data_IF_605150399294
#
_entry.id   IF_605150399294
#
_cell.length_a   1.000
_cell.length_b   1.000
_cell.length_c   1.000
_cell.angle_alpha   90.00
_cell.angle_beta   90.00
_cell.angle_gamma   90.00
#
_symmetry.space_group_name_H-M   'P 1'
#
loop_
_entity.id
_entity.type
_entity.pdbx_description
1 polymer ?
#
# COMPACT_ATOMS: atom_id res chain seq x y z
N UNK A 1 3.66 -8.75 6.75
CA UNK A 1 4.45 -7.39 7.09
C UNK A 1 2.90 -7.03 8.37
N UNK A 2 2.04 -7.16 8.47
CA UNK A 2 1.68 -6.84 10.15
C UNK A 2 2.06 -7.70 11.15
N UNK A 3 2.76 -9.30 10.47
CA UNK A 3 2.70 -10.03 11.38
C UNK A 3 3.89 -9.85 12.19
N UNK A 4 4.59 -9.17 11.36
CA UNK A 4 6.47 -8.96 12.09
C UNK A 4 6.31 -7.63 12.17
N UNK A 5 5.42 -6.22 12.05
CA UNK A 5 5.55 -5.26 12.04
C UNK A 5 4.13 -4.96 12.84
N UNK A 6 3.74 -4.74 14.00
CA UNK A 6 2.26 -4.34 14.32
C UNK A 6 1.74 -2.87 14.65
N UNK A 7 2.43 -2.47 14.92
CA UNK A 7 2.67 -1.09 14.52
C UNK A 7 2.02 -0.50 13.34
N UNK A 8 2.07 -0.85 12.41
CA UNK A 8 1.59 -0.66 10.69
C UNK A 8 0.53 0.29 10.71
N UNK A 9 0.43 1.28 10.00
CA UNK A 9 -1.34 2.14 10.51
C UNK A 9 -2.37 1.20 9.44
N UNK A 10 -3.47 0.78 10.17
CA UNK A 10 -4.45 -0.09 9.50
C UNK A 10 -5.73 0.87 10.25
N UNK A 11 -6.77 0.92 9.12
CA UNK A 11 -7.81 0.89 9.97
C UNK A 11 -9.41 -0.01 9.28
N UNK A 12 -9.39 0.29 8.02
CA UNK A 12 -10.39 -0.47 7.23
C UNK A 12 -10.37 -1.94 6.65
N UNK A 13 -9.15 -1.49 6.23
CA UNK A 13 -8.92 -2.84 5.79
C UNK A 13 -9.90 -3.63 4.09
N UNK A 14 -10.37 -2.46 3.78
CA UNK A 14 -11.16 -2.45 2.82
C UNK A 14 -11.44 -1.44 1.47
N UNK A 15 -9.79 -0.82 1.63
CA UNK A 15 -9.27 -0.19 0.58
C UNK A 15 -10.30 1.13 0.30
N UNK A 16 -11.07 2.03 1.88
CA UNK A 16 -11.69 3.19 1.30
C UNK A 16 -11.58 4.31 2.81
N UNK A 17 -10.08 4.17 3.67
CA UNK A 17 -9.73 4.87 4.32
C UNK A 17 -8.49 5.54 4.41
N UNK A 18 -7.44 4.92 3.40
CA UNK A 18 -6.00 5.87 2.91
C UNK A 18 -5.24 5.34 4.49
N UNK A 19 -5.39 4.84 5.49
CA UNK A 19 -4.34 4.53 6.25
C UNK A 19 -3.39 3.77 6.05
N UNK A 20 -3.66 2.45 5.32
CA UNK A 20 -2.29 1.74 5.10
C UNK A 20 -2.08 2.23 3.68
N UNK A 21 -1.78 3.35 3.84
CA UNK A 21 -1.28 4.19 2.56
C UNK A 21 0.26 3.75 2.65
N UNK A 22 1.24 3.63 1.04
CA UNK A 22 2.89 3.80 1.90
C UNK A 22 2.91 4.03 -0.07
N UNK A 23 4.34 4.15 -0.14
CA UNK A 23 4.63 4.33 -1.68
C UNK A 23 5.74 3.48 -1.74
N UNK A 24 5.38 2.75 -3.39
CA UNK A 24 6.59 1.74 -3.44
C UNK A 24 7.63 2.60 -4.02
N UNK A 25 8.90 1.77 -3.03
CA UNK A 25 10.30 2.62 -3.01
C UNK A 25 11.05 1.40 -4.57
N UNK A 26 10.39 0.11 -4.99
CA UNK A 26 11.32 -0.64 -4.68
C UNK A 26 9.96 -1.98 -5.35
N UNK A 27 10.63 -2.85 -6.29
CA UNK A 27 9.35 -3.97 -6.67
C UNK A 27 8.13 -3.54 -7.38
N UNK A 28 6.85 -4.26 -7.48
CA UNK A 28 6.08 -4.21 -8.30
C UNK A 28 5.02 -4.63 -7.36
N UNK A 29 4.01 -4.11 -7.31
CA UNK A 29 2.52 -4.12 -6.67
C UNK A 29 1.35 -4.26 -7.55
N UNK A 30 0.41 -5.19 -7.42
CA UNK A 30 -1.38 -4.89 -7.67
C UNK A 30 -2.07 -4.56 -6.62
N UNK A 31 -2.24 -3.60 -6.68
CA UNK A 31 -3.87 -3.48 -5.87
C UNK A 31 -4.69 -4.12 -6.34
N UNK A 32 -5.98 -5.00 -5.32
CA UNK A 32 -7.52 -5.32 -5.22
C UNK A 32 -8.20 -4.83 -5.78
N UNK A 33 -8.30 -3.31 -4.61
CA UNK A 33 -8.89 -2.55 -4.56
C UNK A 33 -8.75 -1.42 -4.48
N UNK A 34 -9.26 -0.16 -5.12
CA UNK A 34 -8.60 1.58 -4.89
C UNK A 34 -9.93 2.29 -4.43
N UNK A 35 -10.23 2.39 -3.14
CA UNK A 35 -11.64 3.63 -3.45
C UNK A 35 -10.72 4.76 -2.55
N UNK A 36 -9.69 5.09 -2.46
CA UNK A 36 -9.10 5.93 -0.78
C UNK A 36 -8.25 7.03 -1.52
N UNK A 37 -7.04 6.31 -2.97
CA UNK A 37 -5.97 7.38 -3.29
C UNK A 37 -6.33 7.61 -5.03
N UNK A 38 -6.14 8.95 -4.99
CA UNK A 38 -6.51 9.16 -6.52
C UNK A 38 -5.46 8.81 -7.78
N UNK A 39 -5.98 8.87 -8.77
CA UNK A 39 -4.80 8.45 -10.03
C UNK A 39 -3.57 8.82 -9.79
N UNK A 40 -3.44 10.07 -9.66
CA UNK A 40 -2.40 10.77 -9.28
C UNK A 40 -1.23 10.26 -8.30
N UNK A 41 -2.44 10.00 -7.09
CA UNK A 41 -1.22 9.43 -6.14
C UNK A 41 -0.42 8.05 -6.61
N UNK A 42 -1.57 7.04 -7.03
CA UNK A 42 -1.28 6.02 -7.95
C UNK A 42 -0.51 6.11 -8.97
N UNK A 43 -0.15 7.08 -9.73
CA UNK A 43 0.78 7.36 -11.01
C UNK A 43 2.37 8.05 -9.91
N UNK A 44 2.02 8.70 -8.94
CA UNK A 44 3.48 8.41 -8.21
C UNK A 44 3.70 7.66 -7.61
N UNK A 45 3.47 6.34 -7.24
CA UNK A 45 3.94 4.99 -6.61
C UNK A 45 3.34 4.68 -5.29
N UNK A 46 1.81 5.14 -4.85
CA UNK A 46 1.36 5.20 -3.56
C UNK A 46 0.45 4.17 -4.29
N UNK A 47 0.42 3.21 -2.81
CA UNK A 47 -0.56 2.10 -2.60
C UNK A 47 -1.32 2.11 -1.49
N UNK A 48 -2.31 1.05 -1.20
CA UNK A 48 -2.78 0.92 -0.09
C UNK A 48 -2.27 -0.82 0.15
N UNK A 49 -1.74 -0.91 0.99
CA UNK A 49 -0.82 -2.15 1.33
C UNK A 49 -1.40 -2.94 2.25
N UNK A 50 -2.62 -2.59 2.77
CA UNK A 50 -3.79 -3.81 3.08
C UNK A 50 -4.42 -4.69 1.69
N UNK A 51 -4.31 -3.51 0.64
CA UNK A 51 -4.84 -4.68 -0.87
C UNK A 51 -3.81 -4.50 -1.70
N UNK A 52 -2.55 -4.22 -1.50
CA UNK A 52 -1.60 -4.34 -2.39
C UNK A 52 -0.94 -6.42 -2.40
N UNK A 53 -1.26 -6.81 -3.43
CA UNK A 53 -0.40 -8.32 -3.57
C UNK A 53 1.09 -7.47 -4.41
N UNK A 54 2.07 -8.33 -3.35
CA UNK A 54 3.73 -8.40 -4.71
C UNK A 54 3.32 -9.08 -5.71
N UNK A 55 4.14 -8.83 -7.04
CA UNK A 55 3.60 -9.42 -8.41
C UNK A 55 5.44 -9.40 -8.58
N UNK A 56 6.22 -8.87 -8.14
CA UNK A 56 7.79 -9.11 -8.03
C UNK A 56 8.11 -10.25 -7.01
N UNK A 57 9.32 -10.87 -6.90
CA UNK A 57 9.62 -11.83 -5.84
C UNK A 57 9.91 -10.66 -4.27
N UNK A 58 10.74 -9.52 -4.06
CA UNK A 58 10.65 -8.77 -3.39
C UNK A 58 10.08 -7.20 -3.69
N UNK A 59 9.62 -6.50 -2.88
CA UNK A 59 8.77 -5.31 -2.41
C UNK A 59 9.31 -4.47 -1.29
N UNK A 60 9.57 -3.08 -1.91
CA UNK A 60 9.62 -2.28 -0.73
C UNK A 60 8.84 -1.49 -0.27
N UNK A 61 8.20 -1.03 0.81
CA UNK A 61 7.26 0.33 0.46
C UNK A 61 7.76 1.38 1.76
N UNK A 62 7.80 2.69 1.36
CA UNK A 62 7.86 3.61 2.53
C UNK A 62 6.47 3.96 3.30
N UNK A 63 6.16 3.87 4.44
CA UNK A 63 5.07 4.47 4.90
C UNK A 63 5.05 5.94 5.52
N UNK A 64 6.20 6.68 5.80
CA UNK A 64 6.14 7.91 5.79
C UNK A 64 6.88 8.93 4.63
N UNK A 65 6.68 8.66 3.49
CA UNK A 65 5.97 9.47 2.44
C UNK A 65 5.25 10.12 2.00
#
# INVERSE_FOLDING_TARGET
AQRVRGDLPFACRGGVCGTCRARVTGGEVRMRRNHALEPAEVAAGFVLTCQALPVSDAVTVDYDA
#
